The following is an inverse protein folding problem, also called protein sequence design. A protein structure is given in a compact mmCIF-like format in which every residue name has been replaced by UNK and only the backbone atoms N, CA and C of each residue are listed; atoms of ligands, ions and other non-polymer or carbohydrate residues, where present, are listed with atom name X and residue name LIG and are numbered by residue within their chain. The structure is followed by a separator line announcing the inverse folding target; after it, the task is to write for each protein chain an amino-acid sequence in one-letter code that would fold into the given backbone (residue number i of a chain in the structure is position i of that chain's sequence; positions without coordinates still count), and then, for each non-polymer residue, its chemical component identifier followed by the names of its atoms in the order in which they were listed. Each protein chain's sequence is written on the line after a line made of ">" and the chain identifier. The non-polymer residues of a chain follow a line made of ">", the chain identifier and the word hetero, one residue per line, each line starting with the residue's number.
data_IF_641566187837
#
_entry.id   IF_641566187837
#
_cell.length_a   1.000
_cell.length_b   1.000
_cell.length_c   1.000
_cell.angle_alpha   90.00
_cell.angle_beta   90.00
_cell.angle_gamma   90.00
#
_symmetry.space_group_name_H-M   'P 1'
#
loop_
_entity.id
_entity.type
_entity.pdbx_description
1 polymer ?
#
# COMPACT_ATOMS: atom_id res chain seq x y z
N UNK A 1 -7.79 -31.87 58.85
CA UNK A 1 -6.70 -30.47 58.10
C UNK A 1 -7.40 -30.36 57.05
N UNK A 2 -7.88 -28.99 57.05
CA UNK A 2 -8.39 -28.59 55.80
C UNK A 2 -7.70 -28.41 54.22
N UNK A 3 -7.85 -28.68 53.27
CA UNK A 3 -7.54 -28.33 51.42
C UNK A 3 -7.35 -27.26 51.71
N UNK A 4 -5.62 -26.94 50.93
CA UNK A 4 -5.30 -25.57 50.38
C UNK A 4 -6.10 -24.92 49.60
N UNK A 5 -6.60 -23.51 50.34
CA UNK A 5 -7.43 -22.87 49.14
C UNK A 5 -6.46 -22.29 47.96
N UNK A 6 -6.62 -22.38 47.10
CA UNK A 6 -6.24 -22.19 45.51
C UNK A 6 -6.49 -20.97 45.66
N UNK A 7 -5.53 -20.19 45.59
CA UNK A 7 -6.05 -18.22 45.35
C UNK A 7 -6.16 -18.50 43.85
N UNK A 8 -7.82 -17.61 43.46
CA UNK A 8 -8.94 -17.43 42.39
C UNK A 8 -7.59 -16.01 41.85
N UNK A 9 -7.24 -16.49 40.33
CA UNK A 9 -6.39 -16.03 39.71
C UNK A 9 -7.23 -14.91 39.71
N UNK A 10 -7.68 -13.34 40.11
CA UNK A 10 -8.32 -12.39 39.47
C UNK A 10 -9.12 -12.68 38.21
N UNK A 11 -10.05 -12.73 37.89
CA UNK A 11 -10.89 -12.47 36.21
C UNK A 11 -9.81 -11.64 35.78
N UNK A 12 -8.41 -11.41 35.52
CA UNK A 12 -7.89 -10.62 34.67
C UNK A 12 -9.09 -9.93 33.80
N UNK A 13 -9.91 -8.74 34.03
CA UNK A 13 -10.55 -7.64 33.28
C UNK A 13 -10.56 -8.07 31.92
N UNK A 14 -11.05 -8.76 30.92
CA UNK A 14 -11.03 -8.80 29.42
C UNK A 14 -11.83 -7.56 29.18
N UNK A 15 -10.85 -6.26 29.16
CA UNK A 15 -10.34 -5.05 28.91
C UNK A 15 -10.69 -5.39 27.33
N UNK A 16 -11.80 -6.20 26.76
CA UNK A 16 -12.08 -5.99 25.47
C UNK A 16 -11.57 -4.84 24.44
N UNK A 17 -11.03 -5.25 23.89
CA UNK A 17 -10.04 -4.38 23.42
C UNK A 17 -11.14 -4.10 22.46
N UNK A 18 -11.54 -2.88 21.92
CA UNK A 18 -12.83 -2.47 21.24
C UNK A 18 -11.94 -2.34 19.71
N UNK A 19 -12.20 -3.20 19.40
CA UNK A 19 -11.56 -3.83 18.01
C UNK A 19 -11.04 -2.52 17.15
N UNK A 20 -9.95 -1.73 16.97
CA UNK A 20 -10.18 -0.43 16.47
C UNK A 20 -10.97 -0.11 15.17
N UNK A 21 -11.94 0.34 15.48
CA UNK A 21 -12.87 0.74 14.21
C UNK A 21 -12.98 0.00 12.84
N UNK A 22 -14.15 -0.48 12.49
CA UNK A 22 -14.63 -1.55 11.58
C UNK A 22 -14.31 -0.48 10.32
N UNK A 23 -14.41 1.08 10.90
CA UNK A 23 -14.72 2.41 9.51
C UNK A 23 -13.08 1.82 9.01
N UNK A 24 -12.17 2.13 9.58
CA UNK A 24 -10.55 2.72 9.07
C UNK A 24 -10.39 1.63 7.97
N UNK A 25 -11.16 0.12 8.18
CA UNK A 25 -11.09 -0.96 7.61
C UNK A 25 -11.79 -1.19 6.24
N UNK A 26 -12.60 -0.89 6.02
CA UNK A 26 -13.76 -0.30 5.07
C UNK A 26 -12.88 1.25 4.04
N UNK A 27 -12.53 2.02 4.64
CA UNK A 27 -11.64 3.15 4.05
C UNK A 27 -10.51 2.66 3.15
N UNK A 28 -9.50 1.51 3.54
CA UNK A 28 -8.58 1.17 2.91
C UNK A 28 -8.97 0.29 2.03
N UNK A 29 -9.86 -0.50 2.44
CA UNK A 29 -10.58 -1.14 1.12
C UNK A 29 -11.35 -0.65 -0.10
N UNK A 30 -11.99 0.51 0.30
CA UNK A 30 -12.24 1.55 -0.89
C UNK A 30 -11.09 2.05 -1.37
N UNK A 31 -10.20 2.26 -0.91
CA UNK A 31 -8.86 3.07 -1.38
C UNK A 31 -8.43 1.83 -2.44
N UNK A 32 -8.09 1.16 -2.15
CA UNK A 32 -7.77 -0.42 -2.43
C UNK A 32 -8.42 -1.02 -3.91
N UNK A 33 -9.73 -0.57 -4.01
CA UNK A 33 -10.36 -0.72 -5.12
C UNK A 33 -10.41 0.25 -6.28
N UNK A 34 -10.40 1.61 -5.69
CA UNK A 34 -10.56 2.59 -6.68
C UNK A 34 -8.91 2.45 -6.77
N UNK A 35 -7.58 2.08 -6.06
CA UNK A 35 -6.71 2.14 -6.84
C UNK A 35 -6.90 1.10 -7.99
N UNK A 36 -7.45 -0.51 -7.67
CA UNK A 36 -7.26 -1.61 -8.50
C UNK A 36 -7.72 -0.69 -10.20
N UNK A 37 -9.23 -0.11 -9.97
CA UNK A 37 -9.90 0.44 -11.01
C UNK A 37 -8.81 1.09 -11.87
N UNK A 38 -8.14 2.40 -11.16
CA UNK A 38 -7.44 3.15 -12.21
C UNK A 38 -6.40 2.08 -12.88
N UNK A 39 -5.65 1.72 -11.79
CA UNK A 39 -4.44 0.58 -12.48
C UNK A 39 -4.86 0.16 -13.69
N UNK A 40 -6.02 -0.67 -13.73
CA UNK A 40 -6.68 -1.06 -15.01
C UNK A 40 -7.19 -0.33 -16.03
N UNK A 41 -7.81 0.58 -15.53
CA UNK A 41 -7.83 1.84 -16.84
C UNK A 41 -6.43 2.14 -17.38
N UNK A 42 -5.48 2.42 -16.25
CA UNK A 42 -4.51 3.42 -17.09
C UNK A 42 -3.39 1.74 -18.02
N UNK A 43 -3.27 0.66 -17.40
CA UNK A 43 -2.67 -0.56 -17.99
C UNK A 43 -3.59 -0.62 -19.24
N UNK A 44 -4.79 -0.42 -19.75
CA UNK A 44 -5.69 -0.47 -20.74
C UNK A 44 -5.15 0.69 -21.81
N UNK A 45 -4.87 2.23 -21.17
CA UNK A 45 -4.39 3.36 -22.20
C UNK A 45 -3.10 3.12 -22.02
N UNK A 46 -2.57 2.52 -21.13
CA UNK A 46 -0.88 2.56 -21.88
C UNK A 46 -0.70 1.25 -23.08
N UNK A 47 -1.70 -0.09 -23.06
CA UNK A 47 -1.64 -0.67 -24.37
C UNK A 47 -2.23 -0.44 -25.42
N UNK A 48 -2.72 0.34 -25.35
CA UNK A 48 -3.24 1.09 -26.65
C UNK A 48 -2.56 2.52 -27.50
N UNK A 49 -1.31 3.11 -26.42
CA UNK A 49 -0.21 3.75 -26.73
C UNK A 49 0.69 3.45 -26.77
N UNK A 50 1.06 2.33 -26.57
CA UNK A 50 2.05 1.19 -26.37
C UNK A 50 2.59 0.56 -28.21
N UNK A 51 1.91 1.48 -28.80
CA UNK A 51 2.00 0.30 -30.56
C UNK A 51 3.25 1.96 -30.92
N UNK A 52 2.87 3.13 -30.22
CA UNK A 52 3.51 4.14 -30.83
C UNK A 52 5.38 4.96 -29.97
N UNK A 53 5.27 4.44 -29.47
CA UNK A 53 6.44 5.20 -28.57
C UNK A 53 6.69 4.21 -27.35
N UNK A 54 7.60 2.95 -27.56
CA UNK A 54 7.45 1.88 -26.16
C UNK A 54 8.20 2.49 -25.11
N UNK A 55 7.18 3.37 -24.59
CA UNK A 55 7.85 3.65 -22.58
C UNK A 55 7.63 2.64 -22.20
N UNK A 56 7.86 1.54 -22.10
CA UNK A 56 8.06 -0.22 -21.55
C UNK A 56 8.20 0.68 -19.69
N UNK A 57 8.53 1.75 -19.50
CA UNK A 57 8.29 2.05 -17.68
C UNK A 57 7.34 1.94 -17.19
N UNK A 58 6.24 3.29 -17.76
CA UNK A 58 4.98 3.02 -17.20
C UNK A 58 3.99 2.02 -17.12
N UNK A 59 3.93 0.60 -18.23
CA UNK A 59 3.41 -0.40 -17.97
C UNK A 59 4.34 -1.58 -17.05
N UNK A 60 5.44 -1.23 -17.29
CA UNK A 60 6.01 -2.26 -15.71
C UNK A 60 5.97 -1.61 -14.33
N UNK A 61 5.97 -0.47 -14.15
CA UNK A 61 5.53 0.31 -12.87
C UNK A 61 4.48 0.30 -12.49
N UNK A 62 2.99 -0.03 -13.72
CA UNK A 62 1.77 -0.09 -13.14
C UNK A 62 1.99 -2.04 -13.28
N UNK A 63 2.19 -2.96 -13.35
CA UNK A 63 2.29 -4.06 -13.62
C UNK A 63 2.79 -4.38 -11.86
N UNK A 64 3.70 -4.32 -11.67
CA UNK A 64 4.51 -4.34 -10.31
C UNK A 64 3.50 -3.62 -8.91
N UNK A 65 2.82 -2.08 -9.49
CA UNK A 65 1.56 -1.60 -8.45
C UNK A 65 0.46 -2.96 -8.70
N UNK A 66 0.26 -3.36 -9.78
CA UNK A 66 -0.97 -4.20 -9.70
C UNK A 66 -0.62 -5.42 -8.75
N UNK A 67 0.63 -5.94 -9.05
CA UNK A 67 0.86 -7.32 -8.30
C UNK A 67 0.46 -7.05 -6.91
N UNK A 68 1.76 -6.11 -6.79
CA UNK A 68 1.51 -4.90 -5.01
C UNK A 68 -0.23 -5.06 -4.31
N UNK A 69 -1.01 -4.88 -4.95
CA UNK A 69 -2.40 -4.01 -4.80
C UNK A 69 -3.21 -5.39 -4.75
N UNK A 70 -3.06 -6.65 -5.29
CA UNK A 70 -3.44 -7.98 -5.74
C UNK A 70 -2.88 -8.92 -4.82
N UNK A 71 -1.52 -8.80 -4.10
CA UNK A 71 -1.35 -9.10 -3.02
C UNK A 71 -1.27 -8.76 -1.44
N UNK A 72 -1.63 -7.87 -1.40
CA UNK A 72 -2.15 -7.01 -0.50
C UNK A 72 -4.12 -7.05 -0.38
N UNK A 73 -4.52 -7.57 -1.29
CA UNK A 73 -6.02 -7.77 -1.27
C UNK A 73 -5.96 -9.36 -0.66
N UNK A 74 -5.33 -10.06 -1.58
CA UNK A 74 -5.10 -11.52 -1.03
C UNK A 74 -5.10 -11.28 0.76
N UNK A 75 -3.73 -11.13 0.84
CA UNK A 75 -3.42 -11.52 2.73
C UNK A 75 -4.82 -10.42 3.07
N UNK A 76 -5.08 -9.47 2.75
CA UNK A 76 -6.42 -8.95 3.89
C UNK A 76 -7.39 -9.85 3.47
N UNK A 77 -7.66 -10.53 2.69
CA UNK A 77 -8.64 -11.85 2.37
C UNK A 77 -8.69 -13.03 3.32
N UNK A 78 -7.15 -13.46 3.24
CA UNK A 78 -6.74 -14.50 4.04
C UNK A 78 -6.74 -14.39 5.35
N UNK A 79 -6.54 -12.61 6.16
CA UNK A 79 -6.88 -12.51 7.26
C UNK A 79 -8.27 -12.07 7.61
N UNK A 80 -9.16 -11.99 7.04
CA UNK A 80 -10.50 -11.97 7.33
C UNK A 80 -11.11 -13.29 7.07
N UNK A 81 -10.41 -14.33 6.89
CA UNK A 81 -10.95 -16.00 6.69
C UNK A 81 -10.24 -16.27 8.14
N UNK A 82 -9.34 -16.20 8.78
CA UNK A 82 -8.84 -16.42 9.73
C UNK A 82 -9.60 -16.11 11.05
N UNK A 83 -10.25 -17.16 11.58
CA UNK A 83 -11.27 -16.63 13.22
C UNK A 83 -10.68 -15.23 14.00
N UNK A 84 -11.21 -14.96 14.35
CA UNK A 84 -10.77 -13.89 15.65
C UNK A 84 -9.46 -14.39 16.97
N UNK A 85 -9.99 -16.06 16.86
CA UNK A 85 -8.86 -16.54 17.63
C UNK A 85 -7.36 -16.66 17.22
N UNK A 86 -7.97 -16.77 15.77
CA UNK A 86 -5.96 -16.88 14.99
C UNK A 86 -5.78 -15.55 14.91
N UNK A 87 -6.30 -14.45 14.92
CA UNK A 87 -5.86 -12.73 15.17
C UNK A 87 -5.72 -12.19 16.33
N UNK A 88 -5.98 -12.86 17.76
CA UNK A 88 -5.79 -12.69 19.26
C UNK A 88 -3.87 -12.75 19.35
N UNK A 89 -3.01 -11.12 18.98
CA UNK A 89 -2.17 -11.35 19.44
C UNK A 89 -1.49 -11.37 18.11
N UNK A 90 -1.87 -10.83 17.19
CA UNK A 90 -1.13 -10.96 15.99
C UNK A 90 -1.47 -9.44 15.23
N UNK A 91 -0.56 -8.83 14.65
CA UNK A 91 -0.59 -7.33 14.22
C UNK A 91 -1.56 -7.73 12.86
N UNK A 92 -2.43 -7.11 12.38
CA UNK A 92 -3.20 -6.92 10.77
C UNK A 92 -1.87 -7.11 9.91
N UNK A 93 -2.03 -7.58 8.68
CA UNK A 93 -1.15 -7.52 7.53
C UNK A 93 -0.99 -6.19 7.20
N UNK A 94 -1.60 -5.20 7.12
CA UNK A 94 -1.73 -3.95 6.77
C UNK A 94 -0.60 -3.02 7.61
N UNK A 95 -0.29 -3.35 9.08
CA UNK A 95 0.44 -3.15 10.22
C UNK A 95 2.19 -3.52 10.13
N UNK A 96 2.44 -5.13 9.33
CA UNK A 96 3.41 -5.38 8.74
C UNK A 96 4.22 -4.47 8.61
N UNK A 97 5.57 -4.12 8.99
CA UNK A 97 6.59 -3.69 8.29
C UNK A 97 7.13 -3.95 7.00
N UNK A 98 6.78 -4.91 6.24
CA UNK A 98 6.98 -5.58 4.98
C UNK A 98 6.32 -4.88 4.12
N UNK A 99 5.24 -5.16 4.64
CA UNK A 99 3.62 -3.92 3.67
C UNK A 99 4.18 -2.39 3.57
N UNK A 100 4.68 -2.10 4.68
CA UNK A 100 5.23 -0.39 4.87
C UNK A 100 6.26 -0.36 3.58
N UNK A 101 7.20 -1.16 3.83
CA UNK A 101 8.44 -1.13 2.75
C UNK A 101 8.38 -1.01 1.43
N UNK A 102 7.32 -1.88 1.19
CA UNK A 102 7.07 -2.47 -0.47
C UNK A 102 6.08 -1.10 -0.61
N UNK A 103 5.82 -0.76 0.09
CA UNK A 103 4.92 0.46 -0.24
C UNK A 103 5.81 1.57 -0.51
N UNK A 104 6.59 1.79 0.18
CA UNK A 104 7.80 2.88 -0.37
C UNK A 104 8.33 2.67 -1.15
N UNK A 105 8.78 1.50 -1.41
CA UNK A 105 9.73 1.06 -2.52
C UNK A 105 9.03 1.16 -4.14
N UNK A 106 7.53 1.14 -3.62
CA UNK A 106 6.53 0.96 -5.36
C UNK A 106 6.21 2.57 -5.01
N UNK A 107 6.20 3.34 -4.46
CA UNK A 107 6.12 5.22 -4.46
C UNK A 107 7.50 5.32 -5.08
N UNK A 108 8.64 5.18 -4.61
CA UNK A 108 10.14 5.38 -5.42
C UNK A 108 10.18 4.92 -7.06
N UNK A 109 9.16 3.41 -7.16
CA UNK A 109 9.42 3.57 -8.67
C UNK A 109 8.64 4.67 -9.26
N UNK A 110 7.53 4.85 -9.10
CA UNK A 110 6.74 5.73 -9.56
C UNK A 110 7.44 7.17 -9.71
N UNK A 111 7.80 7.39 -8.53
CA UNK A 111 8.93 8.55 -8.37
C UNK A 111 9.96 8.60 -9.79
N UNK A 112 10.89 7.89 -10.19
CA UNK A 112 11.54 7.11 -10.94
C UNK A 112 10.90 7.08 -12.43
N UNK A 113 9.76 6.67 -12.20
CA UNK A 113 9.20 7.05 -13.81
C UNK A 113 8.95 7.72 -14.07
N UNK A 114 8.17 8.35 -13.28
CA UNK A 114 7.44 9.89 -13.97
C UNK A 114 8.56 11.22 -14.32
N UNK A 115 10.02 11.10 -13.26
CA UNK A 115 11.55 11.56 -13.49
C UNK A 115 11.75 10.86 -14.61
N UNK A 116 12.19 9.66 -14.92
CA UNK A 116 12.45 9.49 -16.94
C UNK A 116 11.52 10.13 -17.51
N UNK A 117 10.11 9.86 -17.74
CA UNK A 117 9.11 10.27 -18.82
C UNK A 117 9.17 11.57 -18.80
N UNK A 118 9.07 12.58 -17.81
CA UNK A 118 9.91 13.65 -17.74
C UNK A 118 10.98 14.33 -18.83
N UNK A 119 11.87 13.61 -18.12
CA UNK A 119 13.55 13.69 -18.85
C UNK A 119 13.52 13.45 -20.33
N UNK A 120 12.80 12.13 -20.69
CA UNK A 120 12.28 12.05 -21.80
C UNK A 120 11.45 13.40 -23.02
N UNK A 121 10.23 13.68 -22.11
CA UNK A 121 9.80 14.58 -22.83
C UNK A 121 10.59 15.85 -22.87
N UNK A 122 11.65 16.10 -22.60
CA UNK A 122 12.47 17.43 -22.24
C UNK A 122 13.58 17.08 -23.44
N UNK A 123 14.06 16.14 -23.81
CA UNK A 123 14.89 15.87 -24.62
C UNK A 123 14.41 15.72 -25.80
N UNK A 124 13.07 14.66 -26.02
CA UNK A 124 13.04 14.83 -27.31
C UNK A 124 11.83 15.96 -27.74
N UNK A 125 11.51 17.29 -27.15
CA UNK A 125 10.78 18.28 -27.24
C UNK A 125 12.28 19.24 -27.59
N UNK A 126 13.91 19.31 -27.02
CA UNK A 126 14.76 20.07 -27.53
C UNK A 126 15.12 19.51 -28.79
N UNK A 127 15.35 18.57 -29.29
CA UNK A 127 15.79 18.06 -30.64
C UNK A 127 14.67 18.69 -31.81
N UNK A 128 13.55 18.94 -31.53
CA UNK A 128 12.28 19.53 -32.76
C UNK A 128 12.36 18.64 -33.91
N UNK A 129 12.77 17.23 -34.03
CA UNK A 129 12.44 16.37 -35.35
C UNK A 129 11.20 15.86 -35.11
N UNK A 130 10.09 15.94 -33.87
CA UNK A 130 9.18 14.75 -34.11
C UNK A 130 8.04 15.87 -34.06
N UNK A 131 6.84 15.52 -34.77
CA UNK A 131 5.60 15.68 -34.84
C UNK A 131 5.04 16.40 -33.30
N UNK A 132 5.29 17.50 -32.88
CA UNK A 132 5.16 18.00 -31.53
C UNK A 132 3.90 17.65 -30.81
N UNK A 133 2.64 17.59 -31.68
CA UNK A 133 1.13 17.56 -31.19
C UNK A 133 1.12 16.16 -30.32
N UNK A 134 1.43 15.19 -30.87
CA UNK A 134 0.99 13.56 -30.40
C UNK A 134 1.81 13.49 -29.53
N UNK A 135 3.03 13.84 -29.44
CA UNK A 135 3.95 13.57 -28.42
C UNK A 135 3.75 14.20 -27.09
N UNK A 136 3.55 15.45 -27.29
CA UNK A 136 3.15 16.33 -26.15
C UNK A 136 1.88 16.07 -25.90
N UNK A 137 0.83 15.77 -26.42
CA UNK A 137 -0.56 15.54 -25.38
C UNK A 137 -0.02 13.98 -24.83
N UNK A 138 0.79 12.97 -25.24
CA UNK A 138 0.56 11.46 -24.48
C UNK A 138 1.37 11.33 -23.73
N UNK A 139 2.29 12.05 -23.42
CA UNK A 139 3.49 12.62 -22.64
C UNK A 139 2.76 13.42 -21.61
N UNK A 140 1.75 14.14 -21.57
CA UNK A 140 0.87 14.80 -20.46
C UNK A 140 -0.10 13.85 -19.92
N UNK A 141 -1.02 12.79 -20.97
CA UNK A 141 -1.87 11.95 -20.12
C UNK A 141 -1.15 11.08 -19.09
N UNK A 142 0.41 10.67 -19.60
CA UNK A 142 1.34 10.08 -18.82
C UNK A 142 1.60 10.52 -17.47
N UNK A 143 2.35 11.97 -17.82
CA UNK A 143 2.88 11.88 -16.39
C UNK A 143 1.74 12.71 -15.40
N UNK A 144 0.21 12.78 -15.51
CA UNK A 144 -0.72 13.12 -14.81
C UNK A 144 -1.15 11.86 -14.50
N UNK A 145 -1.27 10.60 -15.17
CA UNK A 145 -1.63 9.80 -14.69
C UNK A 145 -0.27 9.08 -13.64
N UNK A 146 1.03 9.17 -13.75
CA UNK A 146 2.43 8.78 -12.88
C UNK A 146 2.02 9.61 -11.81
N UNK A 147 1.83 10.84 -11.65
CA UNK A 147 1.83 11.70 -10.41
C UNK A 147 0.66 11.02 -9.60
N UNK A 148 -0.56 11.04 -10.34
CA UNK A 148 -1.60 10.37 -9.31
C UNK A 148 -1.68 9.54 -8.87
N UNK A 149 -0.67 8.56 -9.62
CA UNK A 149 -0.74 6.94 -8.47
C UNK A 149 0.74 6.88 -7.85
N UNK A 150 1.40 8.02 -7.97
CA UNK A 150 2.78 7.88 -6.98
C UNK A 150 1.91 8.59 -5.51
N UNK A 151 0.75 10.11 -5.94
CA UNK A 151 0.70 9.95 -5.08
C UNK A 151 -0.63 9.13 -4.23
N UNK A 152 -1.19 8.44 -4.90
CA UNK A 152 -2.50 7.00 -3.98
C UNK A 152 -1.24 6.00 -3.53
N UNK A 153 -0.44 5.53 -3.75
CA UNK A 153 0.82 5.02 -3.36
C UNK A 153 1.35 5.61 -1.92
N UNK A 154 2.11 6.82 -2.20
CA UNK A 154 2.86 7.93 -1.17
C UNK A 154 1.49 7.77 0.24
N UNK A 155 0.30 8.38 -0.46
CA UNK A 155 -0.73 8.31 0.66
C UNK A 155 -1.51 6.99 1.83
N UNK A 156 -1.31 5.58 0.63
CA UNK A 156 -1.49 4.61 1.21
C UNK A 156 -0.31 4.18 2.14
N UNK A 157 1.20 4.40 2.06
CA UNK A 157 2.26 4.04 2.82
C UNK A 157 2.05 5.18 3.87
N UNK A 158 1.97 6.52 3.48
CA UNK A 158 1.66 7.14 5.50
C UNK A 158 0.90 6.65 5.67
N UNK A 159 -0.48 6.21 5.25
CA UNK A 159 -1.76 5.76 5.98
C UNK A 159 -1.55 4.19 7.40
N UNK A 160 -1.08 3.53 6.26
CA UNK A 160 -0.27 2.18 7.20
C UNK A 160 0.82 2.74 8.12
N UNK A 161 1.88 3.44 7.64
CA UNK A 161 2.63 4.03 8.72
C UNK A 161 1.53 4.96 10.16
N UNK A 162 0.84 5.95 9.60
CA UNK A 162 -0.08 6.18 10.94
C UNK A 162 -0.53 5.31 11.77
N UNK A 163 -1.34 4.23 11.05
CA UNK A 163 -2.24 3.22 11.25
C UNK A 163 -1.41 2.12 12.69
N UNK A 164 0.09 1.64 11.99
CA UNK A 164 1.19 1.45 13.14
C UNK A 164 1.70 2.37 14.16
N UNK A 165 1.53 3.51 13.81
CA UNK A 165 2.26 4.45 14.69
C UNK A 165 1.06 4.89 16.04
N UNK A 166 -0.16 4.65 15.22
CA UNK A 166 -1.77 4.60 16.90
C UNK A 166 -1.71 3.44 17.60
N UNK A 167 -1.33 1.88 16.80
CA UNK A 167 -1.47 0.87 16.83
C UNK A 167 -0.12 0.85 18.42
N UNK A 168 1.11 1.14 18.22
CA UNK A 168 2.02 1.72 19.02
C UNK A 168 1.93 2.71 20.00
N UNK A 169 1.68 3.46 19.49
CA UNK A 169 1.74 4.64 20.26
C UNK A 169 0.88 4.72 21.28
N UNK A 170 -0.63 3.57 21.18
CA UNK A 170 -1.49 3.43 22.35
C UNK A 170 -0.48 2.49 23.27
N UNK A 171 0.55 1.97 22.88
CA UNK A 171 1.59 0.88 23.49
C UNK A 171 3.00 1.41 24.13
N UNK A 172 2.72 2.94 24.07
CA UNK A 172 4.01 3.81 24.67
C UNK A 172 4.72 2.99 25.64
N UNK A 173 4.50 1.83 26.12
CA UNK A 173 5.32 1.45 27.13
C UNK A 173 6.05 0.13 26.26
N UNK A 174 5.63 0.22 25.03
CA UNK A 174 6.39 -1.27 24.55
C UNK A 174 7.18 -0.74 23.25
N UNK A 175 8.84 -0.65 23.86
CA UNK A 175 9.93 -0.23 23.06
C UNK A 175 9.85 -1.29 21.59
N UNK A 176 10.26 -0.37 20.06
CA UNK A 176 10.35 -0.96 18.96
C UNK A 176 10.45 -2.24 18.98
N UNK A 177 11.89 -2.60 19.69
CA UNK A 177 12.43 -4.00 19.29
C UNK A 177 11.71 -5.36 20.54
N UNK A 178 10.69 -5.00 20.89
CA UNK A 178 9.98 -6.17 21.78
C UNK A 178 8.43 -6.45 20.53
N UNK A 179 8.44 -5.63 19.43
CA UNK A 179 7.44 -5.85 18.38
C UNK A 179 8.11 -6.71 17.88
N UNK A 180 9.30 -6.99 17.47
CA UNK A 180 10.39 -8.09 16.72
C UNK A 180 9.79 -9.13 17.14
N UNK A 181 9.65 -9.91 18.64
CA UNK A 181 9.10 -11.11 18.86
C UNK A 181 7.83 -11.45 18.88
N UNK A 182 6.42 -10.74 18.08
CA UNK A 182 5.70 -11.21 17.82
C UNK A 182 5.49 -11.14 16.34
N UNK A 183 6.02 -11.50 15.08
CA UNK A 183 6.83 -12.14 13.82
C UNK A 183 6.89 -12.84 13.28
N UNK A 184 7.23 -14.07 14.96
CA UNK A 184 7.36 -15.82 15.02
C UNK A 184 6.40 -15.96 15.16
#
# INVERSE_FOLDING_TARGET
>A
MPPPTTPSVPAAASTGIAHPSSTIHRQIQHLLWISLGLSTIAIALSMVHAGALSFYAAPAAFGLSFIYNVTRLALSRKERKAGPEALAGKLPATARKATIISGWFIALVWAAAVGVTAALVIIITSWGRVEKRSVIIVGHFEWVFGLFEMFVMGFLALKCTRERQQIVGLANTARWYQLGNYDM
#
